data_IF_219276728935
#
_entry.id   IF_219276728935
#
_cell.length_a   1.000
_cell.length_b   1.000
_cell.length_c   1.000
_cell.angle_alpha   90.00
_cell.angle_beta   90.00
_cell.angle_gamma   90.00
#
_symmetry.space_group_name_H-M   'P 1'
#
loop_
_entity.id
_entity.type
_entity.pdbx_description
1 polymer ?
#
# COMPACT_ATOMS: atom_id res chain seq x y z
N UNK A 1 -8.79 -10.03 -4.03
CA UNK A 1 -8.14 -11.53 -3.64
C UNK A 1 -9.16 -12.85 -4.33
N UNK A 2 -9.83 -12.77 -3.04
CA UNK A 2 -11.25 -13.84 -2.84
C UNK A 2 -11.47 -13.71 -3.92
N UNK A 3 -12.53 -12.51 -4.45
CA UNK A 3 -13.01 -12.34 -5.65
C UNK A 3 -12.44 -12.71 -7.13
N UNK A 4 -10.73 -12.32 -6.91
CA UNK A 4 -10.21 -13.01 -7.48
C UNK A 4 -10.16 -14.52 -8.12
N UNK A 5 -10.03 -15.19 -6.69
CA UNK A 5 -9.70 -16.01 -7.06
C UNK A 5 -11.30 -17.35 -7.18
N UNK A 6 -12.50 -16.86 -7.12
CA UNK A 6 -13.48 -17.12 -6.38
C UNK A 6 -14.26 -17.26 -7.83
N UNK A 7 -14.45 -16.27 -8.25
CA UNK A 7 -15.25 -15.76 -9.92
C UNK A 7 -14.43 -17.02 -10.97
N UNK A 8 -13.37 -16.72 -11.45
CA UNK A 8 -13.49 -17.85 -12.26
C UNK A 8 -13.55 -19.31 -11.72
N UNK A 9 -13.58 -19.82 -10.36
CA UNK A 9 -13.74 -21.34 -10.10
C UNK A 9 -15.57 -21.35 -10.64
N UNK A 10 -16.09 -20.37 -10.25
CA UNK A 10 -17.57 -20.33 -11.00
C UNK A 10 -18.30 -19.89 -12.21
N UNK A 11 -17.21 -19.93 -13.38
CA UNK A 11 -17.10 -19.69 -14.81
C UNK A 11 -17.60 -18.50 -14.90
N UNK A 12 -17.41 -17.30 -14.16
CA UNK A 12 -17.83 -16.35 -14.16
C UNK A 12 -16.89 -15.49 -14.85
N UNK A 13 -16.71 -14.93 -15.93
CA UNK A 13 -16.24 -13.12 -16.18
C UNK A 13 -14.13 -13.25 -15.35
N UNK A 14 -14.19 -14.21 -14.91
CA UNK A 14 -12.81 -13.79 -14.10
C UNK A 14 -11.54 -13.23 -14.67
N UNK A 15 -11.75 -13.65 -15.66
CA UNK A 15 -10.12 -12.80 -16.91
C UNK A 15 -10.66 -11.39 -16.96
N UNK A 16 -11.39 -10.42 -16.67
CA UNK A 16 -12.33 -9.32 -17.35
C UNK A 16 -11.76 -8.81 -15.64
N UNK A 17 -12.00 -9.20 -14.90
CA UNK A 17 -11.73 -8.73 -13.76
C UNK A 17 -10.21 -8.76 -13.04
N UNK A 18 -9.80 -9.82 -13.57
CA UNK A 18 -8.35 -9.75 -13.18
C UNK A 18 -7.44 -8.60 -14.49
N UNK A 19 -7.82 -8.68 -15.38
CA UNK A 19 -7.57 -7.37 -16.36
C UNK A 19 -7.81 -5.89 -16.00
N UNK A 20 -9.16 -5.65 -15.39
CA UNK A 20 -9.65 -4.78 -15.08
C UNK A 20 -8.48 -3.72 -13.22
N UNK A 21 -7.67 -4.81 -12.74
CA UNK A 21 -6.93 -4.24 -11.76
C UNK A 21 -5.43 -4.58 -11.96
N UNK A 22 -5.10 -4.79 -13.37
CA UNK A 22 -3.90 -4.89 -14.12
C UNK A 22 -4.33 -4.61 -15.39
N UNK A 23 -4.30 -3.32 -16.24
CA UNK A 23 -4.82 -3.17 -17.55
C UNK A 23 -3.40 -3.23 -18.70
N UNK A 24 -3.35 -4.41 -19.35
CA UNK A 24 -3.02 -4.16 -20.52
C UNK A 24 -1.37 -4.64 -20.37
N UNK A 25 -1.03 -5.12 -19.31
CA UNK A 25 0.31 -5.66 -18.69
C UNK A 25 -0.06 -7.27 -18.79
N UNK A 26 0.82 -7.57 -20.04
CA UNK A 26 0.83 -9.39 -19.81
C UNK A 26 1.33 -9.85 -18.36
N UNK A 27 -0.02 -10.11 -17.74
CA UNK A 27 0.79 -10.20 -16.24
C UNK A 27 1.29 -11.96 -16.47
N UNK A 28 2.55 -12.00 -16.55
CA UNK A 28 2.87 -13.45 -16.13
C UNK A 28 2.35 -14.52 -15.64
N UNK A 29 1.21 -14.53 -16.38
CA UNK A 29 0.70 -16.12 -16.52
C UNK A 29 1.41 -16.92 -15.44
N UNK A 30 1.65 -17.30 -14.15
CA UNK A 30 1.92 -18.70 -13.75
C UNK A 30 1.62 -19.99 -13.75
N UNK A 31 0.33 -20.05 -14.10
CA UNK A 31 0.26 -20.83 -15.21
C UNK A 31 -0.45 -20.68 -16.26
N UNK A 32 -1.52 -21.70 -17.23
CA UNK A 32 -2.15 -21.55 -18.43
C UNK A 32 -3.52 -21.60 -17.86
N UNK A 33 -4.28 -22.35 -16.81
CA UNK A 33 -5.28 -22.13 -16.37
C UNK A 33 -4.89 -20.95 -14.80
N UNK A 34 -6.04 -20.34 -15.39
CA UNK A 34 -6.66 -18.89 -14.16
C UNK A 34 -6.69 -19.83 -12.79
N UNK A 35 -7.29 -20.89 -12.75
CA UNK A 35 -7.81 -21.18 -11.42
C UNK A 35 -6.93 -21.78 -10.76
N UNK A 36 -5.61 -22.12 -11.31
CA UNK A 36 -4.35 -22.70 -11.04
C UNK A 36 -3.42 -21.60 -10.29
N UNK A 37 -3.35 -20.44 -10.86
CA UNK A 37 -2.70 -19.11 -10.42
C UNK A 37 -3.59 -18.84 -9.44
N UNK A 38 -4.97 -18.76 -9.34
CA UNK A 38 -5.72 -18.04 -8.22
C UNK A 38 -5.99 -19.34 -6.68
N UNK A 39 -5.74 -20.09 -7.11
CA UNK A 39 -5.58 -20.68 -6.03
C UNK A 39 -4.23 -20.98 -5.45
N UNK A 40 -3.41 -20.98 -6.00
CA UNK A 40 -1.61 -20.36 -5.28
C UNK A 40 -1.61 -19.33 -4.63
N UNK A 41 -2.39 -18.31 -5.42
CA UNK A 41 -2.42 -16.87 -4.90
C UNK A 41 -2.97 -17.14 -3.42
N UNK A 42 -4.65 -17.88 -3.59
CA UNK A 42 -5.29 -18.09 -2.18
C UNK A 42 -4.28 -18.61 -0.81
N UNK A 43 -3.53 -19.60 -1.17
CA UNK A 43 -2.18 -20.42 -0.66
C UNK A 43 -1.87 -19.69 0.02
N UNK A 44 -1.17 -18.64 -0.79
CA UNK A 44 0.17 -17.95 -0.19
C UNK A 44 -0.70 -16.69 0.63
N UNK A 45 -1.63 -16.34 0.41
CA UNK A 45 -2.92 -15.33 1.52
C UNK A 45 -3.10 -16.18 2.68
N UNK A 46 -3.51 -17.47 2.42
CA UNK A 46 -3.58 -18.44 3.73
C UNK A 46 -2.44 -18.59 4.48
N UNK A 47 -1.13 -18.81 3.96
CA UNK A 47 0.22 -18.76 4.32
C UNK A 47 0.39 -17.78 5.03
N UNK A 48 0.35 -16.40 5.00
CA UNK A 48 0.70 -15.44 5.45
C UNK A 48 -0.03 -15.00 6.78
N UNK A 49 -1.14 -15.37 6.74
CA UNK A 49 -2.11 -15.17 7.35
C UNK A 49 -1.61 -16.13 8.59
N UNK A 50 -1.73 -17.45 8.63
CA UNK A 50 -1.36 -18.44 9.82
C UNK A 50 0.06 -17.89 10.18
N UNK A 51 0.90 -17.74 9.11
CA UNK A 51 2.14 -17.69 10.15
C UNK A 51 2.45 -16.31 10.16
N UNK A 52 1.91 -15.14 10.16
CA UNK A 52 1.37 -14.06 10.95
C UNK A 52 0.58 -13.90 12.64
N UNK A 53 -0.22 -14.99 12.40
CA UNK A 53 -0.70 -15.06 13.36
C UNK A 53 -0.19 -15.91 14.78
N UNK A 54 0.97 -17.16 13.99
CA UNK A 54 1.67 -17.58 15.22
C UNK A 54 2.78 -16.50 15.28
N UNK A 55 3.29 -16.10 15.01
CA UNK A 55 4.66 -15.07 14.87
C UNK A 55 3.65 -13.83 16.44
N UNK A 56 2.57 -13.17 15.97
CA UNK A 56 2.21 -12.15 17.11
C UNK A 56 1.28 -13.08 18.18
N UNK A 57 1.21 -14.39 17.92
CA UNK A 57 0.96 -14.95 19.80
C UNK A 57 1.90 -15.29 20.10
N UNK A 58 3.43 -15.94 19.67
CA UNK A 58 4.43 -15.82 20.18
C UNK A 58 5.20 -14.83 20.61
N UNK A 59 4.73 -13.62 20.01
CA UNK A 59 5.41 -11.76 20.38
C UNK A 59 4.35 -11.43 21.94
N UNK A 60 3.65 -12.37 21.91
CA UNK A 60 2.94 -12.42 23.48
C UNK A 60 1.46 -11.85 23.53
N UNK A 61 0.54 -11.56 21.96
CA UNK A 61 -0.46 -11.27 22.04
C UNK A 61 -1.33 -12.37 21.94
N UNK A 62 -2.86 -11.94 22.50
CA UNK A 62 -3.69 -13.36 22.91
C UNK A 62 -4.01 -13.84 21.47
N UNK A 63 -4.39 -15.32 21.31
CA UNK A 63 -4.65 -15.56 20.40
C UNK A 63 -6.00 -15.14 19.53
N UNK A 64 -6.71 -14.67 20.76
CA UNK A 64 -8.25 -14.01 19.44
C UNK A 64 -7.52 -12.46 18.99
N UNK A 65 -6.84 -12.04 19.76
CA UNK A 65 -6.11 -10.75 18.91
C UNK A 65 -5.23 -10.62 18.10
N UNK A 66 -4.67 -11.93 18.01
CA UNK A 66 -3.74 -12.24 16.84
C UNK A 66 -4.14 -12.77 15.71
N UNK A 67 -5.16 -13.56 15.77
CA UNK A 67 -5.95 -13.86 14.54
C UNK A 67 -7.01 -13.24 14.09
N UNK A 68 -7.42 -12.07 14.54
CA UNK A 68 -8.15 -10.85 14.15
C UNK A 68 -7.38 -9.61 13.61
N UNK A 69 -5.97 -9.67 14.29
CA UNK A 69 -5.26 -8.43 13.76
C UNK A 69 -4.81 -8.93 12.45
N UNK A 70 -4.23 -10.72 12.52
CA UNK A 70 -3.40 -11.18 10.99
C UNK A 70 -4.44 -11.10 10.03
N UNK A 71 -5.27 -11.15 10.07
CA UNK A 71 -6.56 -11.37 9.18
C UNK A 71 -7.09 -10.13 8.63
N UNK A 72 -7.49 -8.99 9.73
CA UNK A 72 -7.01 -7.51 9.04
C UNK A 72 -6.15 -7.05 8.47
N UNK A 73 -4.29 -7.74 9.32
CA UNK A 73 -3.43 -6.83 8.35
C UNK A 73 -3.07 -7.33 7.07
N UNK A 74 -3.85 -9.05 6.93
CA UNK A 74 -3.19 -9.20 5.18
C UNK A 74 -4.25 -8.98 4.46
N UNK A 75 -5.79 -8.98 5.15
CA UNK A 75 -6.78 -7.89 3.89
C UNK A 75 -6.42 -6.53 3.44
N UNK A 76 -5.31 -6.25 4.45
CA UNK A 76 -5.37 -4.83 4.43
C UNK A 76 -6.52 -3.46 5.00
N UNK A 77 -6.92 -4.31 6.08
CA UNK A 77 -8.46 -3.78 6.62
C UNK A 77 -7.76 -3.00 7.66
N UNK A 78 -7.25 -2.91 8.28
CA UNK A 78 -6.57 -2.30 9.51
C UNK A 78 -7.88 -2.01 11.07
N UNK A 79 -8.66 -3.19 10.74
CA UNK A 79 -9.73 -3.23 12.06
C UNK A 79 -9.14 -3.79 13.18
N UNK A 80 -8.53 -3.11 14.16
CA UNK A 80 -8.24 -3.75 15.81
C UNK A 80 -9.10 -4.25 16.74
N UNK A 81 -8.69 -5.55 17.80
CA UNK A 81 -9.60 -5.39 18.61
C UNK A 81 -9.59 -4.36 19.86
N UNK A 82 -8.71 -3.15 19.61
CA UNK A 82 -8.28 -2.42 20.78
C UNK A 82 -8.95 -1.16 20.05
N UNK A 83 -9.79 0.11 20.88
CA UNK A 83 -9.40 1.54 20.70
C UNK A 83 -8.51 2.11 20.14
N UNK A 84 -7.21 1.54 20.81
CA UNK A 84 -5.80 2.62 20.55
C UNK A 84 -5.16 1.95 18.96
N UNK A 85 -5.63 0.76 18.63
CA UNK A 85 -5.01 -0.09 17.43
C UNK A 85 -4.10 -0.39 17.99
N UNK A 86 -3.21 -0.95 17.45
CA UNK A 86 -1.37 -1.29 17.30
C UNK A 86 -1.01 -0.84 18.56
N UNK A 87 -1.34 0.77 19.07
CA UNK A 87 -0.88 1.74 20.36
C UNK A 87 -1.07 0.90 20.88
N UNK A 88 -2.07 -0.16 21.92
CA UNK A 88 -2.31 -0.46 22.46
C UNK A 88 -0.76 -1.57 23.22
N UNK A 89 0.27 -1.93 22.20
CA UNK A 89 1.25 -3.00 22.44
C UNK A 89 2.44 -1.73 21.82
N UNK A 90 2.39 -1.07 22.36
CA UNK A 90 3.39 0.01 22.10
C UNK A 90 4.75 -0.17 22.97
N UNK A 91 4.33 -1.08 24.24
CA UNK A 91 5.79 -1.87 24.70
C UNK A 91 6.33 -2.96 24.54
N UNK A 92 5.70 -3.05 23.63
CA UNK A 92 6.44 -4.22 22.69
C UNK A 92 6.46 -4.15 21.18
N UNK A 93 7.55 -3.43 20.77
CA UNK A 93 7.97 -3.22 19.63
C UNK A 93 8.16 -3.95 18.73
N UNK A 94 8.09 -5.69 19.06
CA UNK A 94 8.29 -6.79 18.19
C UNK A 94 6.93 -6.98 18.00
N UNK A 95 6.00 -7.24 18.09
CA UNK A 95 4.72 -7.14 17.43
C UNK A 95 4.20 -6.02 16.41
N UNK A 96 4.43 -4.64 16.56
CA UNK A 96 4.91 -3.45 15.92
C UNK A 96 5.48 -3.81 14.41
N UNK A 97 7.08 -4.56 14.88
CA UNK A 97 7.63 -4.85 13.51
C UNK A 97 7.17 -6.49 12.96
N UNK A 98 6.49 -7.20 13.24
CA UNK A 98 5.91 -8.06 12.88
C UNK A 98 4.71 -7.66 11.82
N UNK A 99 4.00 -6.88 12.49
CA UNK A 99 3.01 -6.34 11.35
C UNK A 99 3.05 -5.24 10.46
N UNK A 100 4.50 -4.43 10.44
CA UNK A 100 5.24 -3.72 9.96
C UNK A 100 5.64 -4.56 8.47
N UNK A 101 6.15 -5.72 9.00
CA UNK A 101 6.16 -7.00 7.91
C UNK A 101 5.84 -7.32 7.16
N UNK A 102 4.34 -7.62 8.09
CA UNK A 102 3.16 -8.19 6.98
C UNK A 102 2.62 -7.25 5.73
N UNK A 103 2.06 -6.22 6.95
CA UNK A 103 1.77 -5.27 5.97
C UNK A 103 2.30 -4.79 4.42
N UNK A 104 3.77 -4.36 4.63
CA UNK A 104 4.38 -4.72 3.53
C UNK A 104 4.49 -5.60 2.72
N UNK A 105 4.32 -6.74 3.08
CA UNK A 105 4.15 -8.26 2.03
C UNK A 105 2.82 -7.93 1.12
N UNK A 106 2.01 -7.97 2.09
CA UNK A 106 0.45 -7.32 2.01
C UNK A 106 0.26 -6.25 0.78
N UNK A 107 0.61 -5.68 1.16
CA UNK A 107 0.90 -4.64 -0.37
C UNK A 107 1.92 -4.76 -1.86
N UNK A 108 2.72 -5.63 -1.33
CA UNK A 108 3.03 -6.10 -2.50
C UNK A 108 2.39 -6.82 -3.71
N UNK A 109 2.92 -6.96 -4.45
CA UNK A 109 2.17 -7.76 -5.68
C UNK A 109 2.60 -9.52 -4.95
N UNK A 110 0.93 -10.58 -4.69
CA UNK A 110 0.98 -11.75 -4.52
C UNK A 110 2.16 -12.35 -5.48
N UNK A 111 2.00 -12.05 -6.78
CA UNK A 111 3.13 -12.89 -7.76
C UNK A 111 4.43 -12.84 -7.58
N UNK A 112 4.95 -11.67 -6.76
CA UNK A 112 6.24 -11.68 -6.80
C UNK A 112 6.31 -12.94 -5.38
N UNK A 113 5.33 -12.43 -4.30
CA UNK A 113 5.16 -13.65 -3.53
C UNK A 113 6.04 -14.97 -3.59
N UNK A 114 5.24 -15.36 -4.87
CA UNK A 114 5.62 -16.77 -5.19
C UNK A 114 6.54 -16.96 -5.86
N UNK A 115 7.15 -15.69 -6.54
CA UNK A 115 8.48 -16.01 -6.97
C UNK A 115 9.23 -15.98 -6.01
N UNK A 116 9.41 -15.08 -4.44
CA UNK A 116 9.95 -15.58 -3.45
C UNK A 116 10.31 -16.87 -3.01
N UNK A 117 8.92 -17.41 -3.23
CA UNK A 117 9.07 -18.35 -2.33
C UNK A 117 9.45 -19.96 -2.91
N UNK A 118 9.73 -19.35 -4.67
CA UNK A 118 10.78 -20.25 -5.20
C UNK A 118 12.46 -20.15 -5.44
N UNK A 119 12.72 -19.10 -4.70
CA UNK A 119 13.72 -18.47 -4.83
C UNK A 119 14.36 -17.74 -5.93
N UNK A 120 13.14 -17.23 -6.33
CA UNK A 120 13.72 -16.55 -7.69
C UNK A 120 13.85 -14.73 -7.37
N UNK A 121 14.79 -14.42 -6.42
CA UNK A 121 14.61 -13.55 -5.87
C UNK A 121 15.11 -12.15 -6.99
N UNK A 122 15.77 -12.73 -8.01
CA UNK A 122 16.35 -11.89 -8.73
C UNK A 122 14.82 -11.36 -9.92
N UNK A 123 14.01 -12.11 -9.82
CA UNK A 123 12.64 -11.46 -10.27
C UNK A 123 11.80 -9.95 -9.88
N UNK A 124 11.99 -10.04 -8.12
CA UNK A 124 11.72 -9.52 -7.26
C UNK A 124 12.30 -8.08 -7.63
N UNK A 125 13.54 -8.07 -6.81
CA UNK A 125 14.20 -7.29 -6.68
C UNK A 125 14.37 -6.02 -8.35
N UNK A 126 14.07 -6.96 -9.98
CA UNK A 126 13.96 -6.76 -11.02
C UNK A 126 12.49 -5.39 -11.16
N UNK A 127 11.80 -5.78 -10.36
CA UNK A 127 10.69 -5.25 -11.04
C UNK A 127 10.86 -4.02 -10.87
N UNK A 128 10.05 -2.92 -11.31
CA UNK A 128 9.65 -1.61 -11.46
C UNK A 128 8.80 -1.19 -10.21
N UNK A 129 8.06 -1.70 -10.55
CA UNK A 129 7.01 -1.42 -9.05
C UNK A 129 7.46 -1.89 -7.73
N UNK A 130 7.70 -3.14 -7.39
CA UNK A 130 8.34 -3.10 -6.02
C UNK A 130 9.65 -2.52 -6.04
N UNK A 131 10.38 -1.78 -6.69
CA UNK A 131 11.78 -1.09 -6.54
C UNK A 131 11.22 0.41 -6.18
N UNK A 132 10.38 0.85 -6.58
CA UNK A 132 9.50 2.29 -6.86
C UNK A 132 8.60 1.99 -4.99
N UNK A 133 7.86 1.22 -5.05
CA UNK A 133 7.00 1.10 -3.76
C UNK A 133 8.25 0.91 -2.74
N UNK A 134 9.42 -0.11 -2.66
CA UNK A 134 9.97 0.24 -1.65
C UNK A 134 10.96 1.44 -1.06
N UNK A 135 10.94 1.81 -2.42
CA UNK A 135 11.94 3.24 -2.25
C UNK A 135 10.83 4.27 -1.66
N UNK A 136 9.27 4.47 -2.10
CA UNK A 136 8.88 5.82 -1.40
C UNK A 136 8.59 5.31 0.20
N UNK A 137 8.44 3.82 0.31
CA UNK A 137 8.52 3.70 1.95
C UNK A 137 9.61 3.77 2.85
N UNK A 138 11.01 3.67 1.93
CA UNK A 138 11.93 3.97 2.53
C UNK A 138 11.81 5.80 2.60
N UNK A 139 12.02 6.45 1.34
CA UNK A 139 12.23 7.57 1.65
C UNK A 139 10.68 8.62 2.63
N UNK A 140 9.82 7.93 2.85
CA UNK A 140 8.95 8.68 3.45
C UNK A 140 8.98 8.33 4.83
N UNK A 141 9.50 7.37 5.03
CA UNK A 141 9.72 6.90 6.69
C UNK A 141 10.92 7.70 6.77
N UNK A 142 12.34 8.23 6.54
CA UNK A 142 13.54 8.62 6.15
C UNK A 142 13.28 10.51 6.92
N UNK A 143 12.06 10.77 5.84
CA UNK A 143 11.58 12.36 5.88
C UNK A 143 10.37 12.33 7.00
N UNK A 144 9.59 11.70 7.24
CA UNK A 144 8.88 11.22 8.78
C UNK A 144 10.00 11.40 9.78
N UNK A 145 10.37 10.19 10.40
CA UNK A 145 11.98 10.19 11.14
C UNK A 145 12.24 11.38 11.63
N UNK A 146 12.52 12.14 10.45
CA UNK A 146 13.36 13.23 10.36
C UNK A 146 12.52 14.46 11.06
N UNK A 147 11.51 14.50 10.97
CA UNK A 147 10.73 15.48 11.28
C UNK A 147 10.21 15.43 12.63
N UNK A 148 9.79 13.83 13.02
CA UNK A 148 9.69 13.56 14.24
C UNK A 148 10.85 14.03 15.41
N UNK A 149 11.79 13.77 15.33
CA UNK A 149 13.23 13.75 15.77
C UNK A 149 13.60 15.25 15.80
N UNK A 150 13.53 16.24 15.23
CA UNK A 150 13.58 17.18 15.05
C UNK A 150 12.52 18.24 15.79
N UNK A 151 11.12 17.60 15.68
CA UNK A 151 10.08 18.46 16.73
C UNK A 151 10.42 18.04 18.08
N UNK A 152 10.80 18.46 18.96
CA UNK A 152 11.18 17.97 20.56
C UNK A 152 9.84 17.71 21.54
N UNK A 153 8.93 18.42 20.78
CA UNK A 153 7.44 18.55 21.91
C UNK A 153 6.84 17.58 21.79
N UNK A 154 7.08 16.61 20.96
CA UNK A 154 6.61 15.35 20.85
C UNK A 154 7.24 14.13 21.93
N UNK A 155 9.01 13.99 21.94
CA UNK A 155 9.39 13.09 22.50
C UNK A 155 9.88 13.67 23.87
N UNK A 156 9.35 14.65 24.35
CA UNK A 156 10.09 15.25 26.12
C UNK A 156 10.06 14.08 26.83
N UNK A 157 9.00 13.53 26.67
CA UNK A 157 9.26 12.07 27.90
C UNK A 157 10.32 11.28 27.52
N UNK A 158 10.95 11.12 26.96
CA UNK A 158 11.89 10.25 26.51
C UNK A 158 13.41 10.24 26.66
N UNK A 159 13.80 9.90 27.77
CA UNK A 159 15.49 9.95 28.44
C UNK A 159 16.33 9.24 27.73
N UNK A 160 16.31 8.63 26.85
CA UNK A 160 17.44 7.33 26.53
C UNK A 160 17.74 7.67 24.65
N UNK A 161 18.52 8.14 24.26
CA UNK A 161 18.81 8.42 22.69
C UNK A 161 18.75 7.60 22.03
N UNK A 162 19.33 6.42 22.24
CA UNK A 162 19.22 4.86 21.21
C UNK A 162 17.51 4.56 21.26
N UNK A 163 17.09 4.61 22.62
CA UNK A 163 15.78 4.36 22.77
C UNK A 163 14.85 4.80 22.18
N UNK A 164 15.16 6.45 21.98
CA UNK A 164 13.85 7.57 21.09
C UNK A 164 14.58 7.44 19.78
N UNK A 165 15.26 7.00 19.02
CA UNK A 165 15.54 6.83 17.79
C UNK A 165 15.00 5.93 17.12
N UNK A 166 14.70 4.66 17.86
CA UNK A 166 14.05 3.27 17.57
C UNK A 166 12.90 3.77 17.44
N UNK A 167 12.26 4.45 18.95
CA UNK A 167 10.95 4.70 18.67
C UNK A 167 10.28 5.36 17.60
N UNK A 168 11.21 6.58 17.50
CA UNK A 168 10.37 7.51 16.34
C UNK A 168 10.76 6.58 15.17
N UNK A 169 11.80 5.60 14.95
CA UNK A 169 11.96 5.11 13.34
C UNK A 169 10.59 4.46 13.35
N UNK A 170 10.65 3.58 14.38
CA UNK A 170 9.45 2.37 14.77
C UNK A 170 8.02 3.02 14.28
N UNK A 171 7.80 4.03 14.48
CA UNK A 171 6.34 5.06 14.46
C UNK A 171 6.33 5.35 13.24
N UNK A 172 7.55 6.42 13.25
CA UNK A 172 7.42 6.46 11.14
C UNK A 172 7.42 5.57 9.97
N UNK A 173 8.15 4.51 10.50
CA UNK A 173 7.56 3.09 9.53
C UNK A 173 6.59 2.18 9.72
N UNK A 174 5.80 2.65 10.58
CA UNK A 174 4.99 1.82 11.00
C UNK A 174 3.93 2.34 10.22
N UNK A 175 3.65 4.18 10.58
CA UNK A 175 2.74 5.27 9.93
C UNK A 175 2.87 4.68 8.35
N UNK A 176 4.26 5.42 8.03
CA UNK A 176 3.95 4.94 6.66
C UNK A 176 4.11 4.14 5.58
N UNK A 177 4.43 2.84 6.14
CA UNK A 177 3.81 1.58 5.70
C UNK A 177 2.26 1.21 5.65
N UNK A 178 1.89 1.58 7.32
CA UNK A 178 0.04 1.56 7.41
C UNK A 178 -0.45 2.38 6.02
N UNK A 179 -0.24 3.31 5.83
CA UNK A 179 -0.67 4.45 4.89
C UNK A 179 -0.80 3.45 3.41
N UNK A 180 0.43 3.71 3.01
CA UNK A 180 1.12 3.35 1.78
C UNK A 180 0.12 2.21 1.23
N UNK A 181 0.23 0.90 2.40
CA UNK A 181 -0.29 -0.50 2.24
C UNK A 181 -1.69 -0.32 2.42
N UNK A 182 -2.49 0.85 2.47
CA UNK A 182 -4.01 1.02 2.68
C UNK A 182 -4.37 0.09 3.48
N UNK A 183 -3.44 -0.06 4.88
CA UNK A 183 -4.12 -0.93 5.74
C UNK A 183 -5.22 -0.20 7.33
N UNK A 184 -4.89 0.44 7.53
CA UNK A 184 -4.76 1.61 8.57
C UNK A 184 -4.51 1.63 10.07
N UNK A 185 -4.17 0.74 10.29
CA UNK A 185 -3.21 0.69 11.65
C UNK A 185 -2.92 1.43 12.02
N UNK A 186 -2.57 1.96 13.49
CA UNK A 186 -1.83 2.79 13.99
C UNK A 186 -1.60 3.23 15.39
N UNK A 187 -0.15 3.37 15.80
CA UNK A 187 0.38 3.17 16.53
C UNK A 187 0.88 4.48 17.74
N UNK A 188 0.25 5.53 16.72
CA UNK A 188 0.21 6.98 17.38
C UNK A 188 -0.80 7.94 16.83
N UNK A 189 -0.89 9.12 17.77
CA UNK A 189 -2.06 10.04 16.62
C UNK A 189 -1.03 10.80 16.13
N UNK A 190 -1.22 10.35 14.51
CA UNK A 190 -0.13 11.24 13.44
C UNK A 190 -0.32 12.74 13.31
N UNK A 191 -1.93 12.89 13.80
CA UNK A 191 -2.55 14.22 13.71
C UNK A 191 -1.86 15.27 14.71
N UNK A 192 -1.13 15.00 15.61
CA UNK A 192 -0.47 15.56 16.79
C UNK A 192 0.83 15.74 16.08
N UNK A 193 1.49 15.06 15.09
CA UNK A 193 2.78 15.45 14.45
C UNK A 193 3.19 16.73 13.73
N UNK A 194 2.25 17.38 14.13
CA UNK A 194 2.26 18.70 13.40
C UNK A 194 1.99 19.11 11.32
N UNK A 195 1.20 20.06 10.94
CA UNK A 195 0.69 20.31 9.38
C UNK A 195 1.63 19.44 8.70
N UNK A 196 3.14 19.21 8.78
CA UNK A 196 4.01 19.07 7.92
C UNK A 196 3.82 17.54 7.03
N UNK A 197 3.64 16.70 8.53
CA UNK A 197 3.49 15.41 8.20
C UNK A 197 1.83 15.25 7.92
N UNK A 198 0.99 15.99 8.18
CA UNK A 198 -0.40 15.69 7.85
C UNK A 198 -0.54 15.84 6.53
N UNK A 199 -0.35 16.92 6.07
CA UNK A 199 0.09 16.84 4.25
C UNK A 199 0.78 16.01 3.41
N UNK A 200 2.08 15.54 4.63
CA UNK A 200 2.70 14.10 3.74
C UNK A 200 2.06 12.85 3.46
N UNK A 201 0.93 12.85 4.88
CA UNK A 201 0.21 11.49 5.35
C UNK A 201 -0.76 11.91 4.13
N UNK A 202 -1.91 12.61 3.94
CA UNK A 202 -3.03 13.20 3.52
C UNK A 202 -2.33 12.50 1.44
N UNK A 203 -1.63 13.29 1.08
CA UNK A 203 -0.59 12.81 -0.33
C UNK A 203 -0.87 11.24 0.13
N UNK A 204 -0.18 10.17 0.41
CA UNK A 204 0.26 9.38 0.87
C UNK A 204 -0.82 8.36 0.39
N UNK A 205 -1.96 9.19 0.79
CA UNK A 205 -3.42 8.31 0.97
C UNK A 205 -3.62 8.04 -0.42
N UNK A 206 -3.06 8.59 -1.09
CA UNK A 206 -3.64 8.39 -2.85
C UNK A 206 -2.30 7.77 -3.60
N UNK A 207 -1.58 7.07 -2.80
CA UNK A 207 -0.59 6.56 -3.36
C UNK A 207 -1.07 4.91 -3.88
N UNK A 208 -1.18 4.27 -3.13
CA UNK A 208 -1.68 2.86 -2.26
C UNK A 208 -0.66 1.65 -2.54
N UNK A 209 -0.78 0.84 -2.71
CA UNK A 209 0.08 -0.80 -2.49
C UNK A 209 0.14 -1.02 -3.85
N UNK A 210 1.31 -1.94 -4.43
CA UNK A 210 1.05 -2.47 -5.74
C UNK A 210 0.06 -3.59 -5.91
N UNK A 211 -0.12 -3.06 -7.59
CA UNK A 211 -1.13 -3.89 -8.38
C UNK A 211 -0.59 -5.44 -8.34
N UNK A 212 -2.14 -6.00 -7.77
CA UNK A 212 -2.01 -7.65 -7.55
C UNK A 212 -1.55 -7.65 -6.38
N UNK A 213 -1.78 -6.73 -4.94
CA UNK A 213 -1.94 -6.74 -3.94
C UNK A 213 -3.00 -6.58 -3.13
N UNK A 214 -3.26 -6.58 -1.56
CA UNK A 214 -4.82 -6.51 -0.91
C UNK A 214 -4.65 -4.89 -1.14
N UNK A 215 -4.08 -4.17 -0.91
CA UNK A 215 -4.58 -2.65 -0.71
C UNK A 215 -5.05 -2.30 -1.73
N UNK A 216 -5.63 -0.93 -1.00
CA UNK A 216 -6.51 -0.17 -1.78
C UNK A 216 -5.56 0.67 -2.68
N UNK A 217 -6.62 2.13 -2.78
CA UNK A 217 -6.07 3.31 -3.66
C UNK A 217 -5.20 3.07 -5.06
N UNK A 218 -5.16 4.02 -5.34
CA UNK A 218 -4.30 4.10 -7.04
C UNK A 218 -3.57 3.42 -7.93
N UNK A 219 -2.69 2.74 -6.79
CA UNK A 219 -1.54 1.90 -6.88
C UNK A 219 -0.67 2.33 -7.62
N UNK A 220 0.61 1.65 -7.17
CA UNK A 220 2.04 2.56 -7.30
C UNK A 220 1.83 2.56 -9.07
N UNK A 221 2.29 1.53 -9.37
CA UNK A 221 2.09 1.18 -10.76
C UNK A 221 1.34 2.44 -11.68
N UNK A 222 0.59 2.82 -11.22
CA UNK A 222 -0.09 3.83 -12.33
C UNK A 222 0.51 5.61 -11.98
N UNK A 223 0.35 5.55 -11.07
CA UNK A 223 1.68 6.74 -10.60
C UNK A 223 2.97 7.14 -11.31
N UNK A 224 3.67 5.74 -11.33
CA UNK A 224 5.07 5.28 -12.10
C UNK A 224 4.72 5.81 -13.55
N UNK A 225 3.73 5.07 -14.20
CA UNK A 225 3.31 5.26 -15.43
C UNK A 225 3.13 6.81 -15.45
N UNK A 226 2.35 7.41 -14.89
CA UNK A 226 2.00 8.89 -15.37
C UNK A 226 2.94 9.78 -14.89
N UNK A 227 3.86 9.65 -13.95
CA UNK A 227 5.52 10.41 -13.98
C UNK A 227 6.60 10.12 -15.14
N UNK A 228 6.53 8.56 -15.53
CA UNK A 228 7.26 8.26 -17.09
C UNK A 228 6.45 8.82 -17.99
N UNK A 229 5.37 8.87 -18.46
CA UNK A 229 4.73 10.05 -19.49
C UNK A 229 5.08 11.69 -19.05
N UNK A 230 4.97 12.02 -17.96
CA UNK A 230 5.13 13.22 -17.97
C UNK A 230 6.40 13.76 -17.79
N UNK A 231 7.52 13.02 -17.84
CA UNK A 231 9.04 13.46 -17.75
C UNK A 231 9.03 12.85 -19.80
N UNK A 232 8.42 11.98 -20.27
CA UNK A 232 8.86 11.65 -21.63
C UNK A 232 8.42 12.96 -22.32
N UNK A 233 7.16 13.40 -22.00
CA UNK A 233 6.46 14.38 -22.96
C UNK A 233 7.33 15.44 -23.04
N UNK A 234 8.43 16.44 -21.78
CA UNK A 234 9.01 17.12 -22.04
C UNK A 234 10.19 16.71 -22.64
N UNK A 235 11.01 15.46 -22.83
CA UNK A 235 12.16 15.08 -24.23
C UNK A 235 11.29 14.77 -25.60
N UNK A 236 9.93 15.13 -25.81
CA UNK A 236 9.33 14.75 -27.13
C UNK A 236 9.21 16.28 -27.55
N UNK A 237 8.87 17.28 -26.90
CA UNK A 237 9.01 18.68 -26.61
C UNK A 237 10.40 19.10 -27.61
N UNK A 238 11.15 18.72 -26.80
CA UNK A 238 13.00 18.69 -27.51
C UNK A 238 13.25 17.98 -28.52
N UNK A 239 12.58 16.91 -28.86
CA UNK A 239 12.84 15.86 -29.70
C UNK A 239 12.15 15.70 -30.44
N UNK A 240 11.00 16.32 -31.28
CA UNK A 240 9.39 15.81 -31.88
C UNK A 240 9.53 14.59 -33.05
N UNK A 241 10.52 14.49 -33.44
CA UNK A 241 10.49 13.06 -34.13
C UNK A 241 10.87 12.18 -33.92
N UNK A 242 11.56 11.92 -32.37
CA UNK A 242 11.94 10.72 -31.57
C UNK A 242 10.84 10.18 -31.08
N UNK A 243 11.32 8.48 -31.59
CA UNK A 243 10.19 7.39 -30.96
C UNK A 243 10.30 7.10 -29.47
N UNK A 244 9.68 7.66 -28.64
CA UNK A 244 9.75 7.40 -27.13
C UNK A 244 8.88 6.86 -26.63
N UNK A 245 8.83 5.71 -26.86
CA UNK A 245 8.06 4.93 -25.81
C UNK A 245 7.81 4.51 -24.11
N UNK A 246 7.28 4.64 -23.48
CA UNK A 246 7.11 4.70 -22.16
C UNK A 246 7.66 2.76 -21.64
N UNK A 247 8.60 2.90 -20.90
CA UNK A 247 8.56 1.21 -20.83
C UNK A 247 8.39 0.81 -19.05
N UNK A 248 8.05 -0.41 -18.88
CA UNK A 248 7.89 -0.94 -17.78
C UNK A 248 8.02 -2.21 -17.68
N UNK A 249 8.61 -2.55 -16.72
CA UNK A 249 9.59 -4.20 -16.91
C UNK A 249 10.01 -4.15 -17.71
N UNK A 250 10.79 -3.52 -18.98
CA UNK A 250 11.55 -3.36 -19.85
C UNK A 250 10.71 -3.36 -21.06
N UNK A 251 9.58 -3.96 -20.84
CA UNK A 251 8.47 -4.08 -22.11
C UNK A 251 7.89 -2.32 -22.14
N UNK A 252 7.28 -2.57 -23.91
CA UNK A 252 7.13 -0.54 -24.20
C UNK A 252 5.48 -1.10 -23.73
N UNK A 253 4.75 0.26 -22.94
CA UNK A 253 3.90 0.16 -22.68
C UNK A 253 2.75 1.09 -23.66
N UNK A 254 1.65 0.62 -24.18
CA UNK A 254 0.74 0.81 -25.54
C UNK A 254 -0.16 2.23 -24.81
N UNK A 255 -0.08 2.91 -25.81
CA UNK A 255 -0.83 4.13 -25.55
C UNK A 255 -2.06 4.16 -25.70
N UNK A 256 -3.04 3.17 -25.81
CA UNK A 256 -4.53 2.61 -25.02
C UNK A 256 -3.81 2.48 -23.65
N UNK A 257 -3.43 1.74 -22.86
CA UNK A 257 -3.29 1.63 -21.99
C UNK A 257 -3.04 2.91 -21.09
N UNK A 258 -2.25 3.85 -21.56
CA UNK A 258 -1.69 4.60 -20.72
C UNK A 258 -3.33 5.75 -20.53
N UNK A 259 -3.71 5.55 -21.87
CA UNK A 259 -5.54 6.37 -22.12
C UNK A 259 -6.27 6.32 -20.66
N UNK A 260 -6.12 4.63 -21.03
CA UNK A 260 -6.85 4.09 -19.43
C UNK A 260 -6.66 4.56 -18.40
N UNK A 261 -4.68 4.92 -17.87
CA UNK A 261 -4.79 5.05 -16.59
C UNK A 261 -5.04 6.69 -16.43
N UNK A 262 -4.72 7.34 -17.10
CA UNK A 262 -5.29 8.96 -17.18
C UNK A 262 -6.73 9.18 -16.94
N UNK A 263 -7.60 7.88 -17.72
CA UNK A 263 -8.80 8.08 -17.16
C UNK A 263 -9.40 7.60 -16.03
N UNK A 264 -9.02 6.43 -15.60
CA UNK A 264 -9.05 6.28 -14.40
C UNK A 264 -8.85 7.23 -13.45
N UNK A 265 -7.59 7.93 -13.41
CA UNK A 265 -7.23 9.18 -12.89
C UNK A 265 -8.30 10.12 -12.70
N UNK A 266 -8.35 10.17 -14.03
CA UNK A 266 -9.77 11.50 -14.01
C UNK A 266 -10.98 10.91 -13.26
N UNK A 267 -11.27 9.70 -13.29
CA UNK A 267 -12.49 9.55 -12.08
C UNK A 267 -12.15 9.29 -10.63
N UNK A 268 -10.90 8.75 -10.47
CA UNK A 268 -10.81 8.25 -9.04
C UNK A 268 -10.59 10.09 -8.57
N UNK A 269 -10.25 10.72 -9.26
CA UNK A 269 -10.14 12.72 -8.69
C UNK A 269 -11.57 13.23 -8.52
N UNK A 270 -12.36 13.13 -9.27
CA UNK A 270 -13.65 13.14 -9.67
C UNK A 270 -14.27 12.45 -8.06
N UNK A 271 -14.23 11.12 -7.86
CA UNK A 271 -15.07 10.28 -7.04
C UNK A 271 -14.32 11.35 -5.73
N UNK A 272 -13.51 11.40 -5.54
CA UNK A 272 -12.95 11.92 -4.33
C UNK A 272 -13.00 13.01 -3.94
N UNK A 273 -13.65 14.25 -4.64
CA UNK A 273 -14.03 15.80 -5.28
C UNK A 273 -15.51 15.54 -4.64
N UNK A 274 -15.84 14.70 -5.01
CA UNK A 274 -17.17 13.93 -5.05
C UNK A 274 -17.74 13.77 -3.35
N UNK A 275 -16.73 12.86 -2.80
CA UNK A 275 -16.94 12.99 -1.69
C UNK A 275 -16.51 13.41 -0.56
N UNK A 276 -15.72 14.56 -1.19
CA UNK A 276 -15.67 15.28 0.40
C UNK A 276 -16.79 16.64 -0.08
N UNK A 277 -17.56 16.64 -1.07
CA UNK A 277 -18.66 17.63 -1.37
C UNK A 277 -19.84 16.96 -0.22
N UNK A 278 -19.91 15.56 -0.48
CA UNK A 278 -20.93 14.68 0.41
C UNK A 278 -20.99 14.90 1.76
N UNK A 279 -19.47 14.99 2.27
CA UNK A 279 -19.18 14.98 3.94
C UNK A 279 -19.17 16.25 4.32
N UNK A 280 -18.90 17.50 3.33
CA UNK A 280 -19.35 18.89 3.46
C UNK A 280 -20.68 18.76 3.83
N UNK A 281 -21.63 18.20 2.99
CA UNK A 281 -22.71 18.67 3.20
C UNK A 281 -23.50 18.15 4.97
N UNK A 282 -23.00 17.10 5.39
CA UNK A 282 -23.11 16.17 6.27
C UNK A 282 -22.79 17.08 7.40
N UNK A 283 -21.62 18.13 7.21
CA UNK A 283 -21.46 18.70 8.39
C UNK A 283 -20.11 18.83 8.39
N UNK A 284 -19.44 18.08 8.22
CA UNK A 284 -17.85 18.05 8.73
C UNK A 284 -17.01 19.23 7.74
N UNK A 285 -16.30 19.74 8.72
CA UNK A 285 -14.85 20.58 8.50
C UNK A 285 -14.49 20.47 7.29
N UNK A 286 -13.86 21.49 6.17
CA UNK A 286 -13.06 21.11 5.18
C UNK A 286 -12.14 19.89 5.21
N UNK A 287 -10.94 20.01 6.25
CA UNK A 287 -9.81 19.50 6.53
C UNK A 287 -10.34 17.88 7.01
N UNK A 288 -11.73 17.57 7.48
CA UNK A 288 -11.92 16.30 7.84
C UNK A 288 -13.24 16.00 7.12
N UNK A 289 -13.72 16.58 6.14
CA UNK A 289 -14.63 16.30 4.71
C UNK A 289 -13.26 15.54 3.71
N UNK A 290 -11.75 16.41 3.18
CA UNK A 290 -11.02 15.49 2.84
C UNK A 290 -10.20 14.55 3.20
N UNK A 291 -10.26 14.45 4.54
CA UNK A 291 -9.59 13.17 4.78
C UNK A 291 -10.31 12.49 4.95
N UNK A 292 -11.89 11.79 5.41
CA UNK A 292 -12.68 11.16 5.40
C UNK A 292 -12.42 10.62 4.02
N UNK A 293 -13.40 11.77 2.75
CA UNK A 293 -13.53 11.53 1.81
C UNK A 293 -11.88 10.80 0.88
N UNK A 294 -10.57 10.62 1.44
CA UNK A 294 -8.99 10.64 0.58
C UNK A 294 -9.12 9.05 1.46
N UNK A 295 -9.14 8.94 2.40
CA UNK A 295 -9.37 7.65 3.75
C UNK A 295 -10.50 6.60 3.18
N UNK A 296 -11.50 7.34 3.22
CA UNK A 296 -12.87 5.67 2.31
C UNK A 296 -12.16 5.73 0.95
N UNK A 297 -12.17 6.71 -0.32
CA UNK A 297 -11.54 5.84 -1.42
C UNK A 297 -10.57 5.34 -1.43
N UNK A 298 -9.27 5.66 -0.95
CA UNK A 298 -8.00 4.49 -0.18
C UNK A 298 -8.26 3.65 0.27
N UNK A 299 -9.30 3.20 1.01
CA UNK A 299 -9.34 2.83 2.01
C UNK A 299 -7.92 2.44 3.12
N UNK A 300 -7.51 3.66 3.47
CA UNK A 300 -6.72 4.08 4.73
C UNK A 300 -7.16 4.09 5.88
#
# INVERSE_FOLDING_TARGET
VFAIAILPLLGIGGMQIFSAESPGMNTEKLHPRITDTAKRLWLIYLLFTIVETLLLTFAGMSVFDAINHSMSNIASGGFSTKNESLGFWNDQPLIQYIVIFFMFIAGTNFVLSYFGFKGKFRKIIKNDEFKIYSLFIAVFTLIVASVIYLNTDFLSELTDGFTRIEEVFRHALFQVVSIITTTGFTTADYTAWGPLLLLIFFGLMFVGGSTGSTAGGFKVMRHLLIIKNGLLQFKRILHPHAILPIRYNEKSVSSGIMFNILGFFIVYMLSFIAGALVFSILGLDFESSLGVSASSLGNV
#
